data_IF_361955049667
#
_entry.id   IF_361955049667
#
_cell.length_a   1.000
_cell.length_b   1.000
_cell.length_c   1.000
_cell.angle_alpha   90.00
_cell.angle_beta   90.00
_cell.angle_gamma   90.00
#
_symmetry.space_group_name_H-M   'P 1'
#
loop_
_entity.id
_entity.type
_entity.pdbx_description
1 polymer ?
#
# COMPACT_ATOMS: atom_id res chain seq x y z
N UNK A 1 6.43 10.94 -28.22
CA UNK A 1 6.66 10.93 -26.76
C UNK A 1 6.65 9.20 -26.45
N UNK A 2 7.70 9.17 -26.36
CA UNK A 2 8.21 7.20 -26.13
C UNK A 2 7.67 6.98 -24.28
N UNK A 3 6.81 6.65 -23.80
CA UNK A 3 6.64 6.14 -22.64
C UNK A 3 7.65 5.32 -22.09
N UNK A 4 8.33 6.02 -21.39
CA UNK A 4 9.29 5.37 -20.47
C UNK A 4 8.98 3.67 -19.52
N UNK A 5 10.10 3.25 -19.03
CA UNK A 5 9.69 2.53 -18.29
C UNK A 5 9.90 2.83 -16.60
N UNK A 6 8.69 2.32 -15.91
CA UNK A 6 8.81 2.78 -14.92
C UNK A 6 9.82 2.20 -13.77
N UNK A 7 10.28 2.78 -12.27
CA UNK A 7 10.98 1.78 -11.73
C UNK A 7 10.79 0.80 -11.29
N UNK A 8 9.15 0.34 -11.20
CA UNK A 8 9.00 -1.06 -10.30
C UNK A 8 9.61 -1.60 -11.92
N UNK A 9 9.11 -1.39 -13.11
CA UNK A 9 9.39 -2.53 -14.22
C UNK A 9 10.89 -2.66 -13.78
N UNK A 10 11.64 -1.92 -14.02
CA UNK A 10 12.80 -1.74 -13.78
C UNK A 10 14.08 -3.07 -12.29
N UNK A 11 12.97 -2.52 -11.48
CA UNK A 11 13.49 -3.42 -10.10
C UNK A 11 12.90 -4.88 -10.53
N UNK A 12 11.40 -5.12 -10.86
CA UNK A 12 10.94 -6.68 -11.07
C UNK A 12 11.79 -7.16 -12.17
N UNK A 13 12.53 -5.97 -13.30
CA UNK A 13 13.46 -6.60 -14.43
C UNK A 13 14.65 -7.33 -13.55
N UNK A 14 15.19 -5.97 -12.63
CA UNK A 14 16.51 -7.16 -11.75
C UNK A 14 16.34 -8.13 -11.33
N UNK A 15 15.69 -8.48 -10.53
CA UNK A 15 14.77 -9.63 -9.54
C UNK A 15 14.84 -10.86 -10.37
N UNK A 16 14.35 -10.51 -11.58
CA UNK A 16 13.67 -11.72 -12.81
C UNK A 16 12.21 -11.95 -12.39
N UNK A 17 11.74 -10.98 -11.99
CA UNK A 17 10.38 -11.21 -10.96
C UNK A 17 9.41 -10.35 -12.42
N UNK A 18 9.91 -10.19 -13.12
CA UNK A 18 8.81 -9.50 -14.57
C UNK A 18 7.76 -10.33 -15.19
N UNK A 19 6.53 -9.96 -14.60
CA UNK A 19 5.64 -10.74 -15.09
C UNK A 19 5.54 -11.45 -16.49
N UNK A 20 5.68 -12.55 -17.25
CA UNK A 20 6.11 -13.42 -18.49
C UNK A 20 5.63 -12.55 -19.56
N UNK A 21 4.38 -11.70 -19.40
CA UNK A 21 3.38 -11.29 -20.68
C UNK A 21 4.51 -10.12 -20.57
N UNK A 22 5.02 -9.08 -19.44
CA UNK A 22 5.48 -8.10 -19.52
C UNK A 22 7.11 -8.13 -20.34
N UNK A 23 7.81 -9.33 -20.03
CA UNK A 23 9.09 -9.27 -20.13
C UNK A 23 9.42 -9.22 -21.79
N UNK A 24 9.22 -9.78 -22.77
CA UNK A 24 9.80 -9.13 -23.95
C UNK A 24 9.33 -7.34 -24.08
N UNK A 25 8.51 -6.84 -23.38
CA UNK A 25 8.02 -5.18 -23.56
C UNK A 25 9.05 -4.33 -23.11
N UNK A 26 9.69 -4.93 -21.79
CA UNK A 26 10.54 -4.41 -21.07
C UNK A 26 11.83 -4.26 -21.61
N UNK A 27 12.41 -5.89 -22.61
CA UNK A 27 13.18 -6.44 -22.75
C UNK A 27 13.59 -5.24 -24.08
N UNK A 28 12.41 -5.43 -25.01
CA UNK A 28 13.19 -4.83 -26.16
C UNK A 28 12.92 -2.77 -25.96
N UNK A 29 12.33 -2.31 -24.72
CA UNK A 29 12.43 -1.19 -24.39
C UNK A 29 13.84 -0.44 -24.18
N UNK A 30 14.54 -1.95 -23.31
CA UNK A 30 16.29 -1.52 -22.54
C UNK A 30 16.74 -1.46 -23.97
N UNK A 31 16.30 -2.11 -24.71
CA UNK A 31 17.61 -2.25 -26.13
C UNK A 31 17.26 -0.92 -26.83
N UNK A 32 16.22 -0.30 -26.99
CA UNK A 32 16.05 0.81 -27.40
C UNK A 32 16.03 2.47 -26.71
N UNK A 33 15.92 2.37 -25.28
CA UNK A 33 15.92 3.23 -25.11
C UNK A 33 16.72 3.54 -24.11
N UNK A 34 18.14 4.85 -24.28
CA UNK A 34 19.11 5.13 -23.76
C UNK A 34 18.71 5.33 -22.23
N UNK A 35 17.75 6.49 -22.01
CA UNK A 35 17.73 6.51 -20.85
C UNK A 35 17.29 5.80 -20.04
N UNK A 36 16.27 4.71 -20.22
CA UNK A 36 16.00 3.51 -19.75
C UNK A 36 17.48 2.85 -19.01
N UNK A 37 18.07 2.25 -19.99
CA UNK A 37 19.03 1.82 -19.95
C UNK A 37 20.07 2.98 -18.92
N UNK A 38 20.43 3.66 -19.08
CA UNK A 38 20.97 4.26 -17.99
C UNK A 38 20.23 4.42 -16.52
N UNK A 39 18.93 4.11 -16.34
CA UNK A 39 18.42 4.07 -15.09
C UNK A 39 19.10 2.68 -14.53
N UNK A 40 18.62 1.95 -15.24
CA UNK A 40 18.65 0.87 -14.91
C UNK A 40 20.04 0.02 -14.61
N UNK A 41 21.05 0.69 -15.32
CA UNK A 41 22.54 0.63 -14.68
C UNK A 41 22.93 0.78 -13.75
N UNK A 42 22.01 2.55 -13.48
CA UNK A 42 22.07 3.03 -11.56
C UNK A 42 21.83 2.38 -10.95
N UNK A 43 20.36 1.76 -11.41
CA UNK A 43 19.65 0.94 -9.93
C UNK A 43 20.46 -0.48 -10.04
N UNK A 44 20.88 -0.89 -10.57
CA UNK A 44 21.65 -2.46 -11.03
C UNK A 44 23.33 -1.73 -9.63
N UNK A 45 23.53 -0.85 -10.05
CA UNK A 45 24.80 -0.22 -8.93
C UNK A 45 24.32 0.08 -7.94
N UNK A 46 23.54 0.60 -6.84
CA UNK A 46 22.63 0.40 -6.02
C UNK A 46 22.09 -0.72 -5.38
N UNK A 47 21.60 -1.80 -5.76
CA UNK A 47 21.42 -3.30 -5.43
C UNK A 47 22.21 -4.19 -5.64
N UNK A 48 22.97 -4.31 -6.35
CA UNK A 48 24.62 -4.82 -6.30
C UNK A 48 25.48 -4.32 -4.87
N UNK A 49 25.39 -2.88 -4.21
CA UNK A 49 26.23 -2.83 -3.15
C UNK A 49 25.29 -3.58 -1.97
N UNK A 50 23.96 -4.04 -2.32
CA UNK A 50 23.56 -4.53 -1.03
C UNK A 50 23.74 -6.19 -1.38
N UNK A 51 23.47 -6.46 -2.18
CA UNK A 51 23.43 -8.28 -2.56
C UNK A 51 25.21 -8.29 -1.83
N UNK A 52 25.87 -7.64 -2.23
CA UNK A 52 27.01 -7.77 -1.99
C UNK A 52 27.95 -8.15 -0.55
N UNK A 53 26.87 -7.47 0.29
CA UNK A 53 26.65 -7.51 1.80
C UNK A 53 27.13 -8.31 2.41
N UNK A 54 28.24 -8.78 3.46
CA UNK A 54 28.48 -10.24 3.93
C UNK A 54 27.19 -10.72 4.78
N UNK A 55 26.47 -12.13 4.18
CA UNK A 55 25.57 -12.69 5.11
C UNK A 55 25.96 -12.42 6.70
N UNK A 56 25.48 -12.28 7.89
CA UNK A 56 25.51 -12.83 8.84
C UNK A 56 25.31 -14.08 9.15
N UNK A 57 26.72 -14.52 9.73
CA UNK A 57 26.42 -15.98 9.95
C UNK A 57 25.55 -16.45 11.58
N UNK A 58 24.80 -17.04 10.83
CA UNK A 58 23.63 -17.34 11.73
C UNK A 58 24.10 -18.39 12.90
N UNK A 59 24.09 -18.39 14.17
CA UNK A 59 24.26 -18.53 15.64
C UNK A 59 24.15 -20.19 15.69
N UNK A 60 24.35 -21.34 16.26
CA UNK A 60 24.47 -22.36 16.09
C UNK A 60 23.21 -22.61 16.75
N UNK A 61 22.05 -23.83 16.34
CA UNK A 61 20.99 -24.04 16.82
C UNK A 61 20.17 -22.73 16.31
N UNK A 62 20.12 -21.81 15.19
CA UNK A 62 19.24 -20.73 15.12
C UNK A 62 17.95 -20.91 14.35
N UNK A 63 18.19 -22.34 13.38
CA UNK A 63 17.12 -22.76 12.63
C UNK A 63 16.21 -23.49 13.61
N UNK A 64 16.40 -23.88 14.93
CA UNK A 64 15.69 -24.87 15.78
C UNK A 64 14.74 -24.28 16.45
N UNK A 65 15.63 -23.14 16.98
CA UNK A 65 15.02 -22.04 17.55
C UNK A 65 13.99 -21.37 16.96
N UNK A 66 14.06 -20.87 15.37
CA UNK A 66 12.93 -20.39 14.51
C UNK A 66 11.66 -21.45 14.48
N UNK A 67 12.42 -22.49 14.02
CA UNK A 67 11.83 -23.25 13.80
C UNK A 67 10.44 -23.50 14.82
N UNK A 68 10.50 -24.10 16.25
CA UNK A 68 10.57 -24.33 17.36
C UNK A 68 9.54 -23.39 17.81
N UNK A 69 9.63 -22.19 17.29
CA UNK A 69 8.65 -20.85 17.59
C UNK A 69 7.34 -20.45 16.44
N UNK A 70 7.83 -21.05 15.10
CA UNK A 70 7.01 -21.21 13.90
C UNK A 70 6.09 -22.12 13.97
N UNK A 71 6.50 -23.32 14.08
CA UNK A 71 6.01 -24.54 14.16
C UNK A 71 4.75 -24.73 15.09
N UNK A 72 4.46 -24.13 16.05
CA UNK A 72 3.28 -23.87 17.06
C UNK A 72 1.71 -22.84 16.17
N UNK A 73 2.79 -21.97 15.55
CA UNK A 73 1.91 -20.96 14.98
C UNK A 73 1.15 -21.50 13.68
N UNK A 74 1.93 -22.57 12.89
CA UNK A 74 1.63 -23.47 11.74
C UNK A 74 0.75 -24.69 11.92
N UNK A 75 0.65 -25.09 13.20
CA UNK A 75 -0.25 -26.29 13.50
C UNK A 75 -1.39 -25.83 14.84
N UNK A 76 -1.70 -24.38 14.87
CA UNK A 76 -2.29 -23.94 15.85
C UNK A 76 -3.62 -24.35 14.67
N UNK A 77 -4.63 -24.76 15.11
CA UNK A 77 -6.05 -25.69 14.20
C UNK A 77 -6.88 -24.18 13.84
N UNK A 78 -6.53 -23.91 12.35
CA UNK A 78 -8.08 -22.66 12.03
C UNK A 78 -8.86 -24.17 11.53
N UNK A 79 -9.54 -24.94 12.48
CA UNK A 79 -10.44 -25.91 12.51
C UNK A 79 -10.77 -26.63 13.75
N UNK A 80 -12.22 -25.67 14.59
CA UNK A 80 -13.25 -26.28 15.21
C UNK A 80 -14.34 -25.72 15.10
N UNK A 81 -14.72 -25.28 13.70
CA UNK A 81 -15.52 -24.49 13.55
C UNK A 81 -16.85 -25.71 12.53
N UNK A 82 -16.14 -26.50 12.06
CA UNK A 82 -17.10 -26.77 10.69
C UNK A 82 -17.45 -28.10 11.21
N UNK A 83 -18.40 -28.53 12.19
CA UNK A 83 -18.79 -29.67 12.62
C UNK A 83 -20.27 -29.12 12.94
N UNK A 84 -21.32 -28.52 12.25
CA UNK A 84 -22.57 -29.19 12.42
C UNK A 84 -23.43 -28.70 12.08
N UNK A 85 -24.07 -29.39 10.88
CA UNK A 85 -25.82 -29.18 10.00
C UNK A 85 -25.24 -28.73 8.51
N UNK A 86 -25.01 -29.95 7.68
CA UNK A 86 -25.18 -30.02 6.43
C UNK A 86 -26.56 -29.94 6.34
N UNK A 87 -27.86 -29.46 6.67
CA UNK A 87 -28.94 -29.90 6.57
C UNK A 87 -29.12 -29.40 4.71
N UNK A 88 -29.71 -31.38 3.93
CA UNK A 88 -30.39 -31.50 2.96
C UNK A 88 -30.95 -30.16 2.67
N UNK A 89 -30.90 -29.47 1.76
CA UNK A 89 -31.42 -28.43 0.54
C UNK A 89 -31.25 -27.35 0.05
N UNK A 90 -29.99 -26.83 -0.20
CA UNK A 90 -29.72 -25.61 -0.38
C UNK A 90 -29.19 -25.67 -2.24
N UNK A 91 -28.39 -26.44 -1.90
CA UNK A 91 -27.33 -26.16 -3.50
C UNK A 91 -28.02 -26.92 -4.56
N UNK A 92 -29.44 -26.56 -4.78
CA UNK A 92 -30.53 -27.29 -6.05
C UNK A 92 -30.66 -26.35 -6.56
N UNK A 93 -31.24 -24.68 -6.30
CA UNK A 93 -31.58 -23.93 -6.36
C UNK A 93 -30.79 -22.89 -7.08
N UNK A 94 -29.48 -22.94 -7.11
CA UNK A 94 -28.54 -21.99 -7.66
C UNK A 94 -28.24 -21.91 -9.11
N UNK A 95 -28.96 -23.21 -9.69
CA UNK A 95 -28.13 -24.03 -11.10
C UNK A 95 -29.22 -23.31 -12.14
N UNK A 96 -30.23 -22.83 -11.58
CA UNK A 96 -31.33 -22.88 -12.49
C UNK A 96 -31.87 -21.47 -12.62
N UNK A 97 -31.32 -20.37 -13.26
CA UNK A 97 -32.18 -19.20 -13.56
C UNK A 97 -32.21 -18.93 -15.01
N UNK A 98 -32.70 -19.01 -15.82
CA UNK A 98 -32.74 -18.91 -17.54
C UNK A 98 -31.75 -17.71 -17.66
N UNK A 99 -31.05 -17.92 -18.94
CA UNK A 99 -29.49 -16.99 -19.52
C UNK A 99 -30.24 -16.40 -20.64
N UNK A 100 -31.23 -15.92 -20.83
CA UNK A 100 -31.67 -15.53 -22.11
C UNK A 100 -32.12 -13.74 -21.81
N UNK A 101 -32.23 -12.77 -21.29
CA UNK A 101 -32.65 -11.43 -21.11
C UNK A 101 -31.28 -11.12 -20.89
N UNK A 102 -29.82 -10.83 -20.49
CA UNK A 102 -28.81 -10.09 -20.51
C UNK A 102 -27.76 -9.81 -22.00
N UNK A 103 -28.46 -10.11 -22.87
CA UNK A 103 -27.44 -9.77 -23.80
C UNK A 103 -28.07 -8.28 -24.43
N UNK A 104 -28.48 -7.53 -23.98
CA UNK A 104 -29.65 -6.52 -24.09
C UNK A 104 -28.64 -5.08 -23.65
N UNK A 105 -28.91 -5.07 -22.48
CA UNK A 105 -28.50 -4.14 -21.96
C UNK A 105 -26.82 -3.42 -21.78
N UNK A 106 -25.84 -4.89 -22.25
CA UNK A 106 -24.31 -4.29 -22.31
C UNK A 106 -24.07 -3.18 -23.10
N UNK A 107 -24.39 -4.01 -24.25
CA UNK A 107 -24.01 -3.20 -25.90
C UNK A 107 -24.69 -1.58 -25.71
N UNK A 108 -25.75 -1.21 -25.28
CA UNK A 108 -26.53 -0.01 -24.84
C UNK A 108 -25.43 1.35 -24.03
N UNK A 109 -25.12 0.17 -22.98
CA UNK A 109 -24.12 1.41 -22.16
C UNK A 109 -22.93 1.47 -22.87
N UNK A 110 -22.02 0.67 -23.26
CA UNK A 110 -20.67 0.83 -24.23
C UNK A 110 -20.86 2.25 -25.34
N UNK A 111 -22.19 1.70 -26.23
CA UNK A 111 -22.30 2.96 -27.21
C UNK A 111 -22.77 4.25 -26.86
N UNK A 112 -23.57 4.28 -25.26
CA UNK A 112 -23.63 6.01 -25.09
C UNK A 112 -22.25 6.17 -24.59
N UNK A 113 -21.82 5.68 -23.73
CA UNK A 113 -20.08 6.21 -23.13
C UNK A 113 -19.13 6.65 -24.35
N UNK A 114 -19.46 5.87 -25.38
CA UNK A 114 -18.60 6.23 -26.54
C UNK A 114 -18.71 7.22 -27.13
N UNK A 115 -20.23 7.91 -27.63
CA UNK A 115 -20.71 8.75 -28.25
C UNK A 115 -20.09 9.84 -26.90
N UNK A 116 -20.71 10.00 -25.73
CA UNK A 116 -20.28 10.86 -25.00
C UNK A 116 -18.80 11.34 -24.82
N UNK A 117 -17.75 10.12 -25.08
CA UNK A 117 -16.14 10.44 -25.12
C UNK A 117 -16.28 11.31 -26.61
N UNK A 118 -16.87 10.74 -27.44
CA UNK A 118 -16.82 11.30 -29.29
C UNK A 118 -16.68 13.13 -29.20
N UNK A 119 -17.62 13.44 -28.39
CA UNK A 119 -18.59 14.62 -28.81
C UNK A 119 -17.81 15.79 -27.42
N UNK A 120 -17.10 15.28 -26.82
CA UNK A 120 -16.65 16.17 -25.78
C UNK A 120 -14.91 16.67 -26.35
N UNK A 121 -14.81 16.27 -27.18
CA UNK A 121 -13.38 16.96 -27.88
C UNK A 121 -13.90 18.65 -28.24
N UNK A 122 -13.43 18.57 -27.15
CA UNK A 122 -13.70 20.67 -27.12
C UNK A 122 -13.08 21.21 -25.78
N UNK A 123 -11.50 21.63 -26.07
CA UNK A 123 -10.72 22.30 -25.05
C UNK A 123 -10.95 22.13 -23.55
N UNK A 124 -10.22 20.92 -23.39
CA UNK A 124 -9.22 20.88 -22.29
C UNK A 124 -8.61 21.91 -21.55
N UNK A 125 -8.73 22.65 -20.57
CA UNK A 125 -7.73 23.85 -20.00
C UNK A 125 -6.41 22.88 -19.65
N UNK A 126 -5.39 23.49 -20.05
CA UNK A 126 -4.07 22.96 -20.04
C UNK A 126 -3.91 22.45 -17.97
N UNK A 127 -3.39 21.56 -17.96
CA UNK A 127 -3.01 21.36 -16.79
C UNK A 127 -1.23 22.17 -16.94
N UNK A 128 -1.10 22.62 -15.35
CA UNK A 128 0.29 23.04 -15.34
C UNK A 128 0.88 21.51 -15.37
N UNK A 129 1.79 21.78 -16.52
CA UNK A 129 3.45 21.21 -16.45
C UNK A 129 4.26 21.40 -14.52
N UNK A 130 4.30 20.54 -14.10
CA UNK A 130 4.89 20.42 -12.85
C UNK A 130 6.47 20.08 -13.60
N UNK A 131 7.58 21.16 -13.83
CA UNK A 131 8.85 21.05 -13.76
C UNK A 131 9.32 20.54 -12.57
N UNK A 132 9.99 18.81 -12.91
CA UNK A 132 10.84 18.31 -12.46
C UNK A 132 11.92 18.99 -11.71
N UNK A 133 12.04 19.69 -10.54
CA UNK A 133 12.58 20.27 -9.74
C UNK A 133 13.17 18.80 -8.73
N UNK A 134 14.97 18.52 -9.12
CA UNK A 134 15.60 17.70 -8.80
C UNK A 134 15.21 17.72 -7.54
N UNK A 135 14.58 16.59 -6.76
CA UNK A 135 13.95 16.04 -5.89
C UNK A 135 15.13 14.93 -4.78
N UNK A 136 15.35 15.90 -4.12
CA UNK A 136 16.01 15.25 -2.81
C UNK A 136 15.21 14.02 -2.25
N UNK A 137 15.82 12.89 -2.08
CA UNK A 137 15.41 11.52 -1.85
C UNK A 137 14.63 11.57 -0.61
N UNK A 138 14.70 12.10 0.61
CA UNK A 138 14.19 12.58 1.82
C UNK A 138 12.57 13.01 1.66
N UNK A 139 12.79 14.13 0.82
CA UNK A 139 11.11 15.11 0.26
C UNK A 139 10.12 14.32 -0.15
N UNK A 140 10.97 13.45 -0.98
CA UNK A 140 9.43 12.04 -1.19
C UNK A 140 9.38 11.20 -0.56
N UNK A 141 9.80 10.93 0.18
CA UNK A 141 9.42 9.95 1.05
C UNK A 141 8.58 10.73 2.46
N UNK A 142 8.97 11.70 2.96
CA UNK A 142 8.12 12.61 4.09
C UNK A 142 6.95 13.04 3.54
N UNK A 143 6.74 13.04 2.39
CA UNK A 143 5.22 13.39 1.63
C UNK A 143 4.99 11.90 1.41
N UNK A 144 4.95 10.80 0.96
CA UNK A 144 4.23 9.62 0.88
C UNK A 144 4.11 9.36 2.26
N UNK A 145 4.82 9.69 3.62
CA UNK A 145 4.26 9.17 4.67
C UNK A 145 3.21 10.32 5.13
N UNK A 146 3.55 11.26 4.85
CA UNK A 146 2.08 11.89 5.11
C UNK A 146 0.65 11.56 4.42
N UNK A 147 0.93 11.24 3.59
CA UNK A 147 -0.23 10.59 2.75
C UNK A 147 -0.89 9.57 3.56
N UNK A 148 -0.11 8.74 3.88
CA UNK A 148 -0.34 7.50 4.20
C UNK A 148 -0.93 7.35 5.43
N UNK A 149 -0.24 8.24 6.29
CA UNK A 149 -0.94 8.17 7.65
C UNK A 149 -2.25 8.88 7.60
N UNK A 150 -2.63 10.53 6.78
CA UNK A 150 -3.64 10.57 7.14
C UNK A 150 -4.80 9.61 6.18
N UNK A 151 -4.48 8.37 4.98
CA UNK A 151 -5.33 7.22 4.76
C UNK A 151 -5.63 6.31 5.71
N UNK A 152 -4.98 6.25 6.53
CA UNK A 152 -4.64 5.42 7.61
C UNK A 152 -5.44 6.05 9.20
N UNK A 153 -5.77 6.88 9.49
CA UNK A 153 -6.52 7.85 10.25
C UNK A 153 -8.12 8.24 9.64
N UNK A 154 -7.96 8.07 8.64
CA UNK A 154 -9.59 8.01 7.96
C UNK A 154 -10.27 6.70 8.04
N UNK A 155 -9.60 5.40 7.87
CA UNK A 155 -9.83 4.25 8.06
C UNK A 155 -9.78 3.67 9.50
N UNK A 156 -8.99 4.49 10.57
CA UNK A 156 -9.23 4.33 12.18
C UNK A 156 -10.27 5.13 12.35
N UNK A 157 -10.82 6.28 11.91
CA UNK A 157 -11.79 7.02 12.49
C UNK A 157 -13.45 6.56 11.50
N UNK A 158 -13.54 5.59 10.39
CA UNK A 158 -14.44 5.20 9.85
C UNK A 158 -14.47 4.24 10.56
N UNK A 159 -13.78 3.09 11.41
CA UNK A 159 -13.18 1.92 11.62
C UNK A 159 -14.15 2.19 12.96
N UNK A 160 -13.55 3.31 14.14
CA UNK A 160 -14.17 3.87 15.08
C UNK A 160 -15.85 4.35 15.24
N UNK A 161 -16.37 5.05 13.73
CA UNK A 161 -17.37 5.28 14.00
C UNK A 161 -18.32 4.35 13.32
N UNK A 162 -18.28 3.28 12.41
CA UNK A 162 -19.15 2.47 12.12
C UNK A 162 -19.94 1.16 12.92
N UNK A 163 -21.27 1.73 12.91
CA UNK A 163 -22.26 0.87 13.78
C UNK A 163 -21.69 -0.55 14.07
N UNK A 164 -22.03 -1.47 15.11
CA UNK A 164 -21.63 -2.37 15.69
C UNK A 164 -22.88 -3.75 15.07
N UNK A 165 -23.90 -3.15 14.46
CA UNK A 165 -24.58 -4.13 13.43
C UNK A 165 -24.58 -4.34 11.99
N UNK A 166 -22.78 -3.39 11.73
CA UNK A 166 -22.52 -3.66 10.09
C UNK A 166 -21.74 -4.62 9.86
N UNK A 167 -21.63 -5.79 10.35
CA UNK A 167 -20.71 -6.97 9.67
C UNK A 167 -20.01 -7.53 8.63
N UNK A 168 -20.96 -6.92 7.54
CA UNK A 168 -20.14 -6.96 6.08
C UNK A 168 -19.27 -6.01 5.71
N UNK A 169 -19.37 -4.62 7.03
CA UNK A 169 -18.13 -3.87 6.19
C UNK A 169 -16.78 -4.14 7.00
N UNK A 170 -16.75 -4.94 7.69
CA UNK A 170 -15.53 -5.90 8.55
C UNK A 170 -15.08 -6.73 7.51
N UNK A 171 -15.11 -7.64 6.85
CA UNK A 171 -14.48 -7.59 5.30
C UNK A 171 -13.82 -7.05 4.25
N UNK A 172 -14.75 -5.34 4.31
CA UNK A 172 -14.04 -4.38 3.30
C UNK A 172 -12.84 -4.02 4.26
N UNK A 173 -13.14 -3.09 5.81
CA UNK A 173 -11.82 -2.66 6.82
C UNK A 173 -10.30 -3.74 6.71
N UNK A 174 -10.67 -5.37 7.06
CA UNK A 174 -9.71 -5.86 6.94
C UNK A 174 -8.71 -6.04 5.86
N UNK A 175 -9.27 -6.28 4.64
CA UNK A 175 -8.55 -6.23 3.03
C UNK A 175 -7.49 -4.86 2.98
N UNK A 176 -8.32 -3.50 4.08
CA UNK A 176 -7.47 -2.35 4.10
C UNK A 176 -6.68 -2.48 5.10
N UNK A 177 -6.77 -2.63 6.08
CA UNK A 177 -5.96 -3.06 7.39
C UNK A 177 -4.54 -4.11 6.56
N UNK A 178 -5.05 -5.12 5.79
CA UNK A 178 -3.85 -5.61 5.40
C UNK A 178 -2.60 -4.81 3.97
N UNK A 179 -3.26 -4.13 3.65
CA UNK A 179 -2.48 -3.39 2.38
C UNK A 179 -1.85 -2.26 3.66
N UNK A 180 -2.45 -1.48 4.12
CA UNK A 180 -1.67 -0.73 5.45
C UNK A 180 -0.57 -1.12 6.26
N UNK A 181 -0.62 -2.14 6.11
CA UNK A 181 0.58 -2.98 7.39
C UNK A 181 1.86 -2.76 6.54
N UNK A 182 1.79 -3.86 5.08
CA UNK A 182 3.25 -3.76 4.37
C UNK A 182 3.61 -2.35 4.29
N UNK A 183 3.14 -1.28 4.12
CA UNK A 183 3.35 0.10 4.00
C UNK A 183 3.75 0.72 5.67
N UNK A 184 3.26 0.85 6.29
CA UNK A 184 3.51 0.95 7.53
C UNK A 184 4.99 0.44 8.21
N UNK A 185 5.27 -0.93 7.63
CA UNK A 185 6.27 -1.71 8.23
C UNK A 185 7.68 -1.49 7.23
N UNK A 186 7.34 -0.67 5.97
CA UNK A 186 8.69 0.11 5.33
C UNK A 186 8.68 1.56 6.41
N UNK A 187 7.70 2.28 6.54
CA UNK A 187 7.65 3.83 6.92
C UNK A 187 8.70 3.65 8.07
N UNK A 188 8.15 2.27 8.68
CA UNK A 188 8.88 2.24 10.59
C UNK A 188 10.34 2.01 9.90
N UNK A 189 10.66 0.66 9.17
CA UNK A 189 11.92 0.71 8.83
C UNK A 189 13.16 1.77 8.47
N UNK A 190 12.30 2.73 8.09
CA UNK A 190 12.47 3.87 7.11
C UNK A 190 13.01 5.05 8.60
N UNK A 191 11.98 4.86 9.35
CA UNK A 191 11.97 5.74 10.37
C UNK A 191 12.91 5.82 11.90
N UNK A 192 13.55 4.02 11.89
CA UNK A 192 14.22 3.64 12.52
C UNK A 192 15.88 3.96 11.83
N UNK A 193 15.85 3.92 10.40
CA UNK A 193 17.27 4.25 9.76
C UNK A 193 17.87 5.93 10.01
N UNK A 194 16.72 6.54 10.22
CA UNK A 194 16.50 7.76 10.05
C UNK A 194 17.11 8.53 11.70
N UNK A 195 16.73 7.24 13.07
CA UNK A 195 17.04 7.75 14.32
C UNK A 195 15.72 8.19 14.80
N UNK A 196 14.29 8.39 14.16
CA UNK A 196 13.37 9.21 14.44
C UNK A 196 12.25 8.27 15.36
N UNK A 197 12.91 8.10 16.69
CA UNK A 197 12.37 6.88 17.21
C UNK A 197 11.00 7.17 18.11
N UNK A 198 10.66 8.48 18.04
CA UNK A 198 9.16 8.78 18.23
C UNK A 198 8.05 8.64 17.09
N UNK A 199 8.77 8.46 16.35
CA UNK A 199 7.97 8.14 14.67
C UNK A 199 8.17 6.42 15.16
N UNK A 200 8.77 5.75 14.98
CA UNK A 200 8.96 4.42 15.02
C UNK A 200 8.11 3.70 16.05
N UNK A 201 8.15 4.31 17.28
CA UNK A 201 7.15 4.00 18.42
C UNK A 201 5.47 4.04 18.03
N UNK A 202 5.39 4.52 17.21
CA UNK A 202 3.33 5.39 16.74
C UNK A 202 3.38 4.53 15.74
N UNK A 203 4.25 4.10 14.64
CA UNK A 203 4.48 3.24 14.00
C UNK A 203 3.82 1.82 14.25
N UNK A 204 4.82 1.67 15.02
CA UNK A 204 4.41 0.12 16.08
C UNK A 204 3.65 -0.38 16.38
N UNK A 205 2.77 0.88 17.51
CA UNK A 205 1.36 0.64 18.03
C UNK A 205 0.26 0.99 16.63
N UNK A 206 0.56 1.32 15.83
CA UNK A 206 0.25 1.70 15.15
C UNK A 206 -0.12 -0.01 13.78
N UNK A 207 0.90 -0.97 13.42
CA UNK A 207 0.84 -1.88 13.03
C UNK A 207 0.17 -3.31 13.83
N UNK A 208 0.42 -2.85 15.26
CA UNK A 208 -0.04 -3.64 16.16
C UNK A 208 -1.48 -3.60 16.03
N UNK A 209 -1.91 -2.49 16.13
CA UNK A 209 -3.63 -2.25 16.07
C UNK A 209 -3.95 -2.74 14.56
N UNK A 210 -3.31 -2.59 13.42
CA UNK A 210 -3.42 -2.88 12.17
C UNK A 210 -3.77 -4.55 11.80
N UNK A 211 -2.62 -4.85 12.81
CA UNK A 211 -2.86 -6.82 12.47
C UNK A 211 -3.81 -6.91 13.20
N UNK A 212 -4.27 -6.39 14.53
CA UNK A 212 -5.57 -6.60 15.09
C UNK A 212 -6.80 -6.90 14.47
N UNK A 213 -6.72 -5.67 13.71
CA UNK A 213 -8.16 -6.11 12.86
C UNK A 213 -7.95 -6.59 11.29
N UNK A 214 -7.04 -6.55 10.97
CA UNK A 214 -6.46 -7.92 9.42
C UNK A 214 -6.74 -9.37 10.09
N UNK A 215 -6.44 -8.80 11.23
CA UNK A 215 -6.70 -10.67 11.65
C UNK A 215 -8.10 -11.33 12.29
N UNK A 216 -8.92 -10.32 12.79
CA UNK A 216 -10.73 -10.05 13.38
C UNK A 216 -11.18 -11.49 12.86
N UNK A 217 -11.78 -12.24 13.35
CA UNK A 217 -12.27 -13.27 12.79
C UNK A 217 -13.89 -12.61 12.11
N UNK A 218 -13.82 -13.24 11.40
CA UNK A 218 -15.19 -11.95 10.35
C UNK A 218 -16.42 -12.48 11.43
N UNK A 219 -16.86 -12.92 11.79
CA UNK A 219 -18.36 -13.18 12.70
C UNK A 219 -17.84 -12.58 13.99
N UNK A 220 -16.65 -11.33 13.96
CA UNK A 220 -16.69 -10.53 15.29
C UNK A 220 -17.92 -10.10 16.14
N UNK A 221 -17.91 -10.42 17.45
CA UNK A 221 -19.56 -9.90 17.90
C UNK A 221 -19.19 -8.78 18.58
N UNK A 222 -20.35 -7.89 18.74
CA UNK A 222 -20.31 -6.79 19.08
C UNK A 222 -19.72 -6.23 20.25
N UNK A 223 -19.29 -7.32 21.09
CA UNK A 223 -18.48 -6.84 22.26
C UNK A 223 -17.22 -7.12 21.88
N UNK A 224 -16.43 -7.74 20.88
CA UNK A 224 -14.86 -7.61 20.48
C UNK A 224 -14.51 -6.64 19.81
N UNK A 225 -16.18 -6.03 19.03
CA UNK A 225 -16.08 -4.82 18.13
C UNK A 225 -15.91 -3.82 19.09
N UNK A 226 -16.26 -3.81 20.18
CA UNK A 226 -16.42 -2.59 21.28
C UNK A 226 -15.04 -2.80 22.43
N UNK A 227 -14.21 -3.96 22.62
CA UNK A 227 -12.95 -3.62 23.09
C UNK A 227 -12.09 -3.65 21.83
N UNK A 228 -12.34 -3.77 20.93
CA UNK A 228 -10.89 -3.26 19.99
C UNK A 228 -11.51 -1.61 19.61
N UNK A 229 -12.60 -0.92 19.82
CA UNK A 229 -12.56 0.41 19.51
C UNK A 229 -12.37 1.06 20.78
N UNK A 230 -12.86 0.03 22.09
CA UNK A 230 -12.04 0.75 23.68
C UNK A 230 -10.46 0.81 23.53
N UNK A 231 -10.16 0.02 22.79
CA UNK A 231 -7.99 -0.51 22.83
C UNK A 231 -7.76 1.12 21.69
N UNK A 232 -8.25 1.04 20.69
CA UNK A 232 -7.58 2.11 19.89
C UNK A 232 -7.72 3.38 20.50
N UNK A 233 -8.72 3.72 21.31
CA UNK A 233 -9.17 5.09 21.66
C UNK A 233 -8.20 5.23 22.85
N UNK A 234 -8.31 3.93 23.81
CA UNK A 234 -7.22 3.88 25.26
C UNK A 234 -5.65 4.32 25.05
N UNK A 235 -5.51 3.82 23.64
CA UNK A 235 -3.82 4.12 23.50
C UNK A 235 -3.60 5.55 22.86
N UNK A 236 -4.76 6.32 22.47
CA UNK A 236 -4.43 7.98 21.98
C UNK A 236 -3.96 7.66 20.95
N UNK A 237 -4.34 6.56 20.20
CA UNK A 237 -3.69 6.14 19.34
C UNK A 237 -3.51 7.34 17.61
N UNK A 238 -5.40 7.48 17.65
CA UNK A 238 -5.59 8.10 16.82
C UNK A 238 -5.36 10.15 16.99
N UNK A 239 -4.96 10.33 18.32
CA UNK A 239 -4.34 11.24 18.40
C UNK A 239 -2.82 11.61 18.21
N UNK A 240 -2.21 11.16 18.56
CA UNK A 240 -0.26 10.56 18.62
C UNK A 240 -0.70 10.57 16.71
N UNK A 241 -1.29 10.06 16.11
CA UNK A 241 -0.64 9.80 14.83
C UNK A 241 -1.56 11.12 14.05
N UNK A 242 -2.32 12.08 14.43
CA UNK A 242 -2.27 12.90 14.32
C UNK A 242 -1.29 14.00 14.81
N UNK A 243 -1.09 14.39 15.45
CA UNK A 243 0.37 14.78 15.98
C UNK A 243 1.37 14.98 14.98
N UNK A 244 1.93 13.70 14.72
CA UNK A 244 2.88 13.14 14.08
C UNK A 244 2.62 13.91 12.15
N UNK A 245 1.68 13.31 11.98
CA UNK A 245 0.84 13.85 10.67
C UNK A 245 1.00 15.41 10.52
N UNK A 246 0.25 15.97 11.65
CA UNK A 246 0.49 17.69 11.74
C UNK A 246 2.21 17.90 11.63
N UNK A 247 3.15 17.19 12.33
CA UNK A 247 4.10 17.74 12.33
C UNK A 247 5.16 17.50 11.26
N UNK A 248 4.69 16.57 10.08
CA UNK A 248 5.39 15.80 8.93
C UNK A 248 4.93 16.68 7.85
N UNK A 249 3.63 17.29 8.17
CA UNK A 249 2.71 18.14 6.97
C UNK A 249 4.10 19.81 7.45
N UNK A 250 4.15 20.01 8.83
CA UNK A 250 5.20 21.53 8.83
C UNK A 250 6.71 21.26 8.26
N UNK A 251 7.10 20.31 8.58
CA UNK A 251 8.42 19.66 7.91
C UNK A 251 8.15 20.32 6.68
N UNK A 252 7.64 19.31 5.89
CA UNK A 252 7.12 19.67 4.54
C UNK A 252 7.17 21.23 3.97
N UNK A 253 6.46 21.75 4.46
CA UNK A 253 6.18 23.31 4.37
C UNK A 253 7.49 24.29 4.48
N UNK A 254 7.82 23.94 5.99
CA UNK A 254 9.71 24.59 5.74
C UNK A 254 10.55 24.31 4.85
N UNK A 255 10.56 23.25 4.58
CA UNK A 255 11.18 22.91 3.40
C UNK A 255 11.40 23.12 2.18
N UNK A 256 9.86 23.70 2.05
CA UNK A 256 9.05 24.01 0.34
C UNK A 256 9.73 25.42 0.47
N UNK A 257 9.43 26.33 1.68
CA UNK A 257 10.01 27.64 1.70
C UNK A 257 11.28 27.70 2.25
N UNK A 258 12.07 26.88 2.96
CA UNK A 258 13.55 27.26 2.66
C UNK A 258 14.13 27.04 0.92
N UNK A 259 13.28 26.04 0.67
CA UNK A 259 14.09 25.14 -0.76
C UNK A 259 14.08 26.83 -2.03
N UNK A 260 12.63 27.65 -1.65
CA UNK A 260 12.43 28.78 -2.63
C UNK A 260 13.39 30.20 -2.47
N UNK A 261 13.85 30.12 -1.37
CA UNK A 261 14.35 31.06 -0.98
C UNK A 261 15.93 31.14 -1.36
N UNK A 262 16.74 30.31 -2.26
CA UNK A 262 17.81 30.00 -2.80
C UNK A 262 18.34 30.75 -3.64
N UNK A 263 19.29 32.08 -3.99
CA UNK A 263 18.98 32.94 -4.66
C UNK A 263 19.42 32.57 -6.15
N UNK A 264 18.67 32.81 -7.13
CA UNK A 264 18.72 32.95 -8.49
C UNK A 264 20.08 33.50 -8.92
N UNK A 265 21.00 32.44 -9.36
CA UNK A 265 22.24 33.11 -10.18
C UNK A 265 21.47 33.83 -11.49
N UNK A 266 22.20 35.48 -11.83
CA UNK A 266 22.13 36.17 -12.08
C UNK A 266 22.39 35.30 -13.82
N UNK A 267 22.20 36.16 -15.14
CA UNK A 267 21.90 35.22 -16.31
C UNK A 267 23.59 36.08 -16.71
N UNK A 268 24.11 35.06 -17.05
CA UNK A 268 26.02 35.57 -17.65
C UNK A 268 25.60 35.93 -19.20
N UNK A 269 25.95 37.50 -19.04
CA UNK A 269 25.48 38.11 -20.66
C UNK A 269 26.97 37.84 -21.43
#
# INVERSE_FOLDING_TARGET
MTNHLSDEDLILHYYGETARADAPRVADHLASCGECQAASTQLRRVLTLVDTAPAAEARPGFERDVWARLEPQLHAPTSRLVRHSLGEGGWRTFFWAPQWALAGGVAALVLVAFLAGRLSNGAAPAAPSVQQAQIEPGRVLHAAVGDHLDRTQMMLAELVNADTDQLDQLAGEQARASDLIAVNRLIRQSAEQSGDAAIADVLEDLERVLLEIANAPADVTSNELSDLKARITTQDLLFRVRVIASEMRQRNRTDREAGDRMPQRPPTS
#
